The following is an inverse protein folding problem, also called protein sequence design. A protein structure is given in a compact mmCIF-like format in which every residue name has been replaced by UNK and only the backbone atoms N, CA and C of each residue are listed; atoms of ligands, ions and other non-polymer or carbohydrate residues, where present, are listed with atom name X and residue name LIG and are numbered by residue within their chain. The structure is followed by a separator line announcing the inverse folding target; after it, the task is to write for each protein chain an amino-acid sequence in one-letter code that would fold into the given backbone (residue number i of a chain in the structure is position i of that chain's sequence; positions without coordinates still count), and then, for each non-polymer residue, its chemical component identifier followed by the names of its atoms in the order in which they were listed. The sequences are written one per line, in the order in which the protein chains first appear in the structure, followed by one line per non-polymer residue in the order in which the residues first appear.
data_IF_813016832754
#
_entry.id   IF_813016832754
#
_cell.length_a   1.000
_cell.length_b   1.000
_cell.length_c   1.000
_cell.angle_alpha   90.00
_cell.angle_beta   90.00
_cell.angle_gamma   90.00
#
_symmetry.space_group_name_H-M   'P 1'
#
loop_
_entity.id
_entity.type
_entity.pdbx_description
1 polymer ?
#
# COMPACT_ATOMS: atom_id res chain seq x y z
N UNK A 1 19.00 -4.32 10.57
CA UNK A 1 19.37 -4.76 11.77
C UNK A 1 20.53 -5.12 11.46
N UNK A 2 21.75 -4.68 12.56
CA UNK A 2 23.68 -5.48 12.10
C UNK A 2 24.33 -4.04 11.86
N UNK A 3 25.73 -4.26 11.20
CA UNK A 3 26.68 -2.89 11.14
C UNK A 3 25.88 -2.42 9.63
N UNK A 4 26.10 -0.98 9.07
CA UNK A 4 25.85 -0.59 8.30
C UNK A 4 26.98 -1.17 7.00
N UNK A 5 26.58 -1.43 5.75
CA UNK A 5 27.13 -1.65 4.44
C UNK A 5 28.00 -3.00 4.49
N UNK A 6 27.94 -3.70 5.87
CA UNK A 6 28.68 -4.83 6.19
C UNK A 6 28.69 -5.95 5.49
N UNK A 7 27.61 -6.83 4.73
CA UNK A 7 27.58 -6.99 3.52
C UNK A 7 27.98 -7.15 2.24
N UNK A 8 27.99 -5.69 1.77
CA UNK A 8 28.84 -4.94 0.51
C UNK A 8 30.34 -5.30 0.98
N UNK A 9 30.84 -5.09 1.81
CA UNK A 9 31.93 -5.64 2.33
C UNK A 9 32.54 -6.98 2.23
N UNK A 10 31.55 -7.81 2.88
CA UNK A 10 32.22 -8.96 3.09
C UNK A 10 31.57 -10.28 1.29
N UNK A 11 31.09 -9.25 0.66
CA UNK A 11 30.45 -10.32 -0.60
C UNK A 11 31.52 -10.80 -0.76
N UNK A 12 32.71 -10.26 -1.55
CA UNK A 12 33.54 -11.37 -1.53
C UNK A 12 34.04 -12.82 -1.29
N UNK A 13 33.87 -13.00 0.27
CA UNK A 13 34.28 -13.63 0.86
C UNK A 13 32.98 -14.99 0.99
N UNK A 14 32.12 -14.47 0.91
CA UNK A 14 30.57 -15.20 0.56
C UNK A 14 30.87 -16.79 -0.48
N UNK A 15 30.55 -17.86 0.64
CA UNK A 15 30.62 -19.28 -0.27
C UNK A 15 28.82 -19.50 -0.36
N UNK A 16 28.80 -20.22 -1.46
CA UNK A 16 27.35 -20.47 -1.58
C UNK A 16 27.39 -22.01 -1.44
N UNK A 17 26.44 -22.03 -0.58
CA UNK A 17 26.52 -23.62 -0.07
C UNK A 17 25.00 -24.00 -0.29
N UNK A 18 24.64 -25.30 -0.82
CA UNK A 18 23.31 -25.60 -0.93
C UNK A 18 22.93 -26.72 0.68
N UNK A 19 21.37 -26.48 0.50
CA UNK A 19 20.76 -26.59 1.85
C UNK A 19 20.67 -28.20 2.13
N UNK A 20 21.12 -28.89 1.14
CA UNK A 20 21.26 -30.47 1.54
C UNK A 20 22.52 -30.37 2.24
N UNK A 21 23.47 -29.65 1.75
CA UNK A 21 24.79 -29.67 2.16
C UNK A 21 24.52 -29.39 4.29
N UNK A 22 23.60 -28.69 4.40
CA UNK A 22 23.10 -28.61 6.24
C UNK A 22 22.46 -30.15 6.45
N UNK A 23 22.49 -31.45 6.38
CA UNK A 23 21.14 -32.01 6.65
C UNK A 23 21.70 -32.47 7.73
N UNK A 24 21.40 -32.88 8.89
CA UNK A 24 21.78 -33.50 10.13
C UNK A 24 22.20 -32.44 10.81
N UNK A 25 22.66 -31.24 10.51
CA UNK A 25 23.35 -30.33 10.97
C UNK A 25 22.58 -29.43 12.40
N UNK A 26 22.49 -29.14 13.19
CA UNK A 26 22.08 -28.59 14.19
C UNK A 26 22.33 -26.97 13.74
N UNK A 27 21.07 -26.29 13.66
CA UNK A 27 20.97 -24.80 13.41
C UNK A 27 20.54 -23.63 14.40
N UNK A 28 21.48 -22.74 15.17
CA UNK A 28 20.91 -21.86 15.48
C UNK A 28 20.17 -20.96 14.60
N UNK A 29 18.56 -20.86 14.80
CA UNK A 29 17.78 -19.79 14.30
C UNK A 29 17.61 -18.51 14.78
N UNK A 30 18.43 -17.15 13.85
CA UNK A 30 17.43 -15.99 15.30
C UNK A 30 16.10 -15.76 14.43
N UNK A 31 15.46 -15.65 15.96
CA UNK A 31 13.91 -15.49 15.44
C UNK A 31 13.32 -13.90 15.88
N UNK A 32 14.02 -13.03 16.30
CA UNK A 32 13.69 -11.60 16.67
C UNK A 32 14.25 -11.14 14.52
N UNK A 33 14.58 -11.65 14.26
CA UNK A 33 14.45 -11.57 12.55
C UNK A 33 13.13 -11.76 11.78
N UNK A 34 12.90 -13.06 12.02
CA UNK A 34 11.61 -13.58 11.67
C UNK A 34 10.61 -12.55 11.93
N UNK A 35 10.68 -12.75 13.28
CA UNK A 35 9.02 -12.14 13.73
C UNK A 35 8.98 -10.25 13.22
N UNK A 36 10.28 -9.72 12.84
CA UNK A 36 10.34 -8.70 11.90
C UNK A 36 10.21 -8.29 10.23
N UNK A 37 10.88 -9.69 10.02
CA UNK A 37 10.48 -10.27 8.31
C UNK A 37 8.66 -10.54 8.16
N UNK A 38 8.14 -11.23 9.00
CA UNK A 38 6.52 -11.55 9.23
C UNK A 38 5.50 -10.92 9.13
N UNK A 39 6.02 -9.48 10.12
CA UNK A 39 4.97 -8.52 9.74
C UNK A 39 5.12 -7.54 8.55
N UNK A 40 6.25 -7.82 8.19
CA UNK A 40 6.23 -6.99 6.23
C UNK A 40 5.43 -7.65 5.49
N UNK A 41 5.96 -9.14 5.81
CA UNK A 41 5.61 -9.88 4.39
C UNK A 41 4.05 -10.65 4.51
N UNK A 42 3.16 -10.53 5.66
CA UNK A 42 2.17 -10.89 5.54
C UNK A 42 1.44 -10.03 5.87
N UNK A 43 1.11 -9.21 4.65
CA UNK A 43 0.36 -8.18 5.02
C UNK A 43 -1.17 -8.47 3.40
N UNK A 44 -2.35 -8.23 3.84
CA UNK A 44 -3.46 -8.80 3.00
C UNK A 44 -3.51 -7.59 1.46
N UNK A 45 -3.26 -8.26 0.80
CA UNK A 45 -3.19 -7.18 -0.98
C UNK A 45 -4.55 -5.99 -0.60
N UNK A 46 -5.30 -6.47 -0.36
CA UNK A 46 -6.25 -5.49 -0.31
C UNK A 46 -6.47 -4.44 0.84
N UNK A 47 -6.20 -4.59 2.19
CA UNK A 47 -6.31 -4.26 2.87
C UNK A 47 -5.48 -3.50 3.49
N UNK A 48 -4.37 -4.44 3.27
CA UNK A 48 -2.46 -3.61 3.80
C UNK A 48 -2.62 -4.07 5.48
N UNK A 49 -3.68 -4.36 5.67
CA UNK A 49 -3.28 -5.18 7.37
C UNK A 49 -2.39 -6.32 7.38
N UNK A 50 -2.00 -6.46 8.64
CA UNK A 50 -1.20 -7.63 8.95
C UNK A 50 -2.30 -8.87 8.74
N UNK A 51 -2.22 -10.05 8.50
CA UNK A 51 -2.89 -10.92 8.18
C UNK A 51 -3.23 -12.11 9.19
N UNK A 52 -4.17 -12.19 10.07
CA UNK A 52 -4.20 -12.71 11.19
C UNK A 52 -3.36 -14.34 11.45
N UNK A 53 -2.99 -14.51 12.59
CA UNK A 53 -2.14 -15.41 13.00
C UNK A 53 -0.96 -15.87 11.75
N UNK A 54 -0.38 -14.53 11.03
CA UNK A 54 0.78 -14.48 10.41
C UNK A 54 1.69 -14.63 10.76
N UNK A 55 2.03 -14.97 12.09
CA UNK A 55 3.24 -15.23 12.78
C UNK A 55 3.52 -16.47 12.51
N UNK A 56 2.39 -17.63 13.24
CA UNK A 56 2.41 -18.67 12.68
C UNK A 56 2.33 -19.76 11.48
N UNK A 57 1.65 -18.89 10.89
CA UNK A 57 1.79 -19.20 9.27
C UNK A 57 3.10 -19.31 8.42
N UNK A 58 3.44 -17.85 9.20
CA UNK A 58 5.21 -17.64 8.29
C UNK A 58 6.37 -18.44 9.19
N UNK A 59 6.07 -19.02 10.30
CA UNK A 59 7.66 -19.54 11.07
C UNK A 59 6.81 -21.36 10.76
N UNK A 60 5.46 -21.63 10.94
CA UNK A 60 5.26 -23.04 10.16
C UNK A 60 5.93 -22.93 8.36
N UNK A 61 5.70 -22.50 7.74
CA UNK A 61 6.46 -22.66 6.37
C UNK A 61 7.58 -22.99 6.67
N UNK A 62 8.79 -21.86 7.60
CA UNK A 62 9.70 -22.17 7.95
C UNK A 62 10.97 -23.23 8.17
N UNK A 63 9.60 -23.53 9.73
CA UNK A 63 10.34 -25.14 10.47
C UNK A 63 9.82 -26.07 9.60
N UNK A 64 8.72 -26.02 8.98
CA UNK A 64 8.78 -27.49 7.64
C UNK A 64 9.98 -27.28 6.78
N UNK A 65 10.44 -26.44 5.95
CA UNK A 65 11.54 -26.47 5.21
C UNK A 65 12.45 -27.24 5.72
N UNK A 66 12.44 -26.31 6.91
CA UNK A 66 14.23 -26.81 7.46
C UNK A 66 13.90 -28.26 8.11
N UNK A 67 12.65 -28.78 8.66
CA UNK A 67 12.75 -30.51 8.94
C UNK A 67 12.94 -31.15 7.39
N UNK A 68 12.09 -30.63 6.44
CA UNK A 68 12.20 -31.69 5.61
C UNK A 68 13.42 -31.46 5.08
N UNK A 69 14.06 -31.02 4.91
CA UNK A 69 15.69 -31.13 5.08
C UNK A 69 16.79 -31.47 5.90
N UNK A 70 15.87 -32.09 7.13
CA UNK A 70 16.36 -33.23 8.41
C UNK A 70 17.12 -31.65 8.78
N UNK A 71 17.36 -30.62 8.77
CA UNK A 71 18.18 -29.86 9.59
C UNK A 71 17.63 -29.67 10.98
N UNK A 72 17.94 -29.56 12.05
CA UNK A 72 17.71 -29.34 14.00
C UNK A 72 18.09 -27.86 14.06
N UNK A 73 16.79 -27.01 13.85
CA UNK A 73 16.84 -25.89 14.31
C UNK A 73 16.54 -25.65 15.55
N UNK A 74 17.62 -24.63 16.06
CA UNK A 74 17.81 -24.19 18.11
C UNK A 74 17.03 -22.85 17.48
N UNK A 75 15.57 -22.40 18.24
CA UNK A 75 15.19 -21.34 18.17
C UNK A 75 16.33 -20.16 19.33
N UNK A 76 16.61 -19.13 18.77
CA UNK A 76 17.12 -18.49 19.73
C UNK A 76 16.48 -16.93 19.73
N UNK A 77 15.66 -16.48 20.59
CA UNK A 77 14.69 -15.48 20.83
C UNK A 77 15.70 -13.80 21.84
N UNK A 78 16.20 -13.17 21.06
CA UNK A 78 16.16 -12.03 21.86
C UNK A 78 15.96 -11.55 23.38
N UNK A 79 16.75 -11.44 24.45
CA UNK A 79 16.09 -11.27 25.73
C UNK A 79 16.01 -9.96 26.12
N UNK A 80 16.58 -9.15 27.04
CA UNK A 80 16.66 -7.47 27.17
C UNK A 80 17.49 -6.75 26.38
N UNK A 81 17.13 -5.57 26.33
CA UNK A 81 17.93 -4.89 25.24
C UNK A 81 19.38 -4.29 26.02
N UNK A 82 20.51 -4.39 25.57
CA UNK A 82 21.69 -4.11 26.49
C UNK A 82 22.03 -3.16 26.46
N UNK A 83 22.72 -2.62 27.45
CA UNK A 83 22.75 -1.07 27.92
C UNK A 83 23.24 0.07 26.91
N UNK A 84 24.27 -0.32 26.51
CA UNK A 84 25.27 -0.12 25.44
C UNK A 84 23.86 0.62 23.63
N UNK A 85 22.69 -0.41 23.81
CA UNK A 85 21.88 -0.28 22.82
C UNK A 85 21.04 -0.14 22.78
N UNK A 86 20.94 0.82 23.99
CA UNK A 86 19.50 1.31 24.44
C UNK A 86 19.36 3.08 23.76
N UNK A 87 20.16 3.71 23.73
CA UNK A 87 20.19 5.15 23.30
C UNK A 87 20.20 4.87 21.68
N UNK A 88 20.68 3.44 20.83
CA UNK A 88 20.49 3.80 19.42
C UNK A 88 19.21 3.12 19.04
N UNK A 89 18.87 1.97 19.82
CA UNK A 89 17.40 1.79 19.52
C UNK A 89 16.48 3.14 20.07
N UNK A 90 16.39 3.57 20.84
CA UNK A 90 15.63 4.80 21.17
C UNK A 90 15.19 5.48 20.52
N UNK A 91 16.52 5.85 19.45
CA UNK A 91 17.14 6.78 18.19
C UNK A 91 16.68 6.44 17.41
N UNK A 92 16.33 5.22 16.76
CA UNK A 92 15.88 4.70 15.71
C UNK A 92 14.04 4.29 15.82
N UNK A 93 13.49 3.87 16.84
CA UNK A 93 12.19 4.06 17.30
C UNK A 93 11.39 5.74 17.02
N UNK A 94 12.06 6.78 17.33
CA UNK A 94 12.02 8.14 17.30
C UNK A 94 12.13 8.65 15.39
N UNK A 95 13.11 7.78 15.07
CA UNK A 95 13.15 8.07 13.48
C UNK A 95 12.26 7.77 12.59
N UNK A 96 11.62 6.08 13.08
CA UNK A 96 10.62 5.27 12.72
C UNK A 96 9.47 6.45 12.81
N UNK A 97 8.85 6.82 13.72
CA UNK A 97 7.92 7.19 13.62
C UNK A 97 7.52 8.54 13.81
N UNK A 98 8.78 9.67 13.13
CA UNK A 98 8.65 10.27 12.49
C UNK A 98 8.61 10.20 11.00
N UNK A 99 9.35 9.22 10.33
CA UNK A 99 9.11 8.68 9.00
C UNK A 99 7.64 8.77 8.97
N UNK A 100 6.93 7.97 9.58
CA UNK A 100 5.86 7.32 9.57
C UNK A 100 4.68 8.66 9.33
N UNK A 101 5.04 9.96 10.44
CA UNK A 101 4.46 11.04 10.73
C UNK A 101 4.14 11.64 9.53
N UNK A 102 5.60 11.89 8.59
CA UNK A 102 5.77 12.72 7.44
C UNK A 102 5.28 11.74 5.72
N UNK A 103 5.02 10.41 6.27
CA UNK A 103 4.37 9.66 5.09
C UNK A 103 2.56 9.54 5.13
N UNK A 104 2.37 10.00 6.09
CA UNK A 104 0.91 10.15 6.56
C UNK A 104 1.00 11.52 6.00
N UNK A 105 1.27 12.61 6.47
CA UNK A 105 0.84 13.83 6.00
C UNK A 105 1.27 13.81 4.21
N UNK A 106 1.86 13.52 3.76
CA UNK A 106 2.30 13.08 2.42
C UNK A 106 1.01 12.52 1.52
N UNK A 107 0.43 11.28 2.24
CA UNK A 107 -0.44 10.83 1.47
C UNK A 107 -1.79 11.43 2.00
N UNK A 108 -2.16 12.02 2.79
CA UNK A 108 -3.08 13.25 3.16
C UNK A 108 -3.22 14.02 1.82
N UNK A 109 -2.24 14.85 2.03
CA UNK A 109 -2.12 15.77 0.68
C UNK A 109 -2.46 15.18 -0.94
N UNK A 110 -1.78 14.06 -1.37
CA UNK A 110 -2.26 13.05 -2.31
C UNK A 110 -3.64 12.96 -2.59
N UNK A 111 -3.46 12.50 -1.53
CA UNK A 111 -5.20 12.09 -1.53
C UNK A 111 -6.35 12.98 -1.74
N UNK A 112 -6.25 14.37 -0.85
CA UNK A 112 -6.57 15.68 -1.02
C UNK A 112 -6.23 16.20 -2.31
N UNK A 113 -5.48 16.30 -3.05
CA UNK A 113 -5.10 16.62 -4.40
C UNK A 113 -6.05 16.22 -5.61
N UNK A 114 -6.28 14.66 -5.49
CA UNK A 114 -6.87 13.88 -6.03
C UNK A 114 -8.22 13.89 -6.22
N UNK A 115 -8.89 13.99 -4.56
CA UNK A 115 -10.42 14.33 -4.84
C UNK A 115 -10.54 15.84 -5.57
N UNK A 116 -9.57 16.66 -5.07
CA UNK A 116 -10.28 17.99 -5.77
C UNK A 116 -10.02 17.92 -7.26
N UNK A 117 -9.26 17.58 -7.97
CA UNK A 117 -8.93 16.81 -9.36
C UNK A 117 -10.28 16.37 -10.05
N UNK A 118 -11.12 15.48 -9.02
CA UNK A 118 -12.16 14.63 -9.06
C UNK A 118 -13.53 15.40 -9.03
N UNK A 119 -13.24 16.51 -8.15
CA UNK A 119 -14.75 17.66 -8.01
C UNK A 119 -14.55 18.56 -9.35
N UNK A 120 -13.56 19.18 -9.89
CA UNK A 120 -13.01 20.08 -10.60
C UNK A 120 -13.59 19.38 -11.98
N UNK A 121 -12.95 18.28 -12.69
CA UNK A 121 -13.65 16.92 -14.03
C UNK A 121 -14.92 16.78 -13.78
N UNK A 122 -16.00 16.73 -12.68
CA UNK A 122 -17.10 16.50 -12.26
C UNK A 122 -17.86 17.70 -12.42
N UNK A 123 -17.22 19.18 -11.94
CA UNK A 123 -18.45 20.36 -12.26
C UNK A 123 -18.00 20.67 -13.63
N UNK A 124 -17.04 20.44 -14.59
CA UNK A 124 -17.08 20.44 -15.81
C UNK A 124 -17.94 19.45 -16.82
N UNK A 125 -17.62 18.45 -16.07
CA UNK A 125 -18.65 17.73 -16.80
C UNK A 125 -20.37 17.96 -16.60
N UNK A 126 -20.49 18.91 -15.82
CA UNK A 126 -21.59 18.58 -14.86
C UNK A 126 -22.07 19.81 -15.98
N UNK A 127 -21.04 21.32 -15.95
CA UNK A 127 -21.14 22.28 -16.53
C UNK A 127 -21.53 22.26 -18.64
N UNK A 128 -20.88 21.49 -18.88
CA UNK A 128 -20.90 20.82 -19.89
C UNK A 128 -22.67 19.83 -20.56
N UNK A 129 -22.85 19.62 -19.75
CA UNK A 129 -24.39 18.27 -19.56
C UNK A 129 -25.47 19.78 -19.41
N UNK A 130 -25.39 20.63 -18.37
CA UNK A 130 -26.46 21.65 -18.12
C UNK A 130 -26.45 22.73 -20.08
N UNK A 131 -25.24 23.11 -20.02
CA UNK A 131 -25.32 24.15 -21.43
C UNK A 131 -25.56 22.88 -22.64
N UNK A 132 -25.66 21.70 -22.37
CA UNK A 132 -26.29 20.85 -23.76
C UNK A 132 -27.50 20.75 -23.60
N UNK A 133 -28.36 20.69 -22.10
CA UNK A 133 -29.81 20.67 -22.14
C UNK A 133 -30.14 21.95 -22.05
N UNK A 134 -29.85 23.25 -21.57
CA UNK A 134 -30.02 24.24 -21.99
C UNK A 134 -29.71 24.69 -23.38
N UNK A 135 -28.79 24.08 -24.67
CA UNK A 135 -29.16 23.96 -25.34
C UNK A 135 -30.38 23.42 -26.21
N UNK A 136 -30.75 22.35 -25.96
CA UNK A 136 -31.88 21.49 -26.35
C UNK A 136 -33.40 22.50 -25.86
N UNK A 137 -33.51 22.81 -24.34
CA UNK A 137 -34.85 23.30 -24.56
C UNK A 137 -35.07 24.48 -24.86
N UNK A 138 -33.72 25.52 -25.58
CA UNK A 138 -33.87 26.70 -26.15
C UNK A 138 -34.20 26.04 -27.46
N UNK A 139 -33.56 24.96 -28.50
CA UNK A 139 -34.30 24.35 -29.04
C UNK A 139 -35.69 23.75 -29.70
N UNK A 140 -36.01 23.29 -28.44
CA UNK A 140 -37.50 23.26 -28.24
C UNK A 140 -38.24 24.49 -28.15
N UNK A 141 -37.71 25.01 -27.36
CA UNK A 141 -38.56 26.46 -27.11
C UNK A 141 -38.77 27.39 -28.18
N UNK A 142 -37.95 27.36 -29.13
CA UNK A 142 -37.64 27.76 -30.41
C UNK A 142 -39.05 27.22 -31.96
N UNK A 143 -38.37 25.66 -31.62
CA UNK A 143 -39.72 25.07 -32.44
C UNK A 143 -40.85 25.50 -31.66
N UNK A 144 -41.33 25.48 -30.78
CA UNK A 144 -42.60 25.26 -30.39
C UNK A 144 -43.20 27.29 -30.65
N UNK A 145 -42.14 27.69 -30.53
CA UNK A 145 -42.57 29.41 -30.64
C UNK A 145 -42.86 29.61 -32.33
N UNK A 146 -41.80 29.37 -33.31
CA UNK A 146 -42.44 29.03 -35.22
C UNK A 146 -43.45 28.26 -34.73
N UNK A 147 -43.97 27.33 -34.38
CA UNK A 147 -45.51 25.80 -34.53
C UNK A 147 -46.50 27.45 -34.19
N UNK A 148 -45.99 27.95 -33.24
CA UNK A 148 -47.24 29.08 -32.55
C UNK A 148 -47.13 29.85 -33.01
N UNK A 149 -46.76 30.57 -33.94
CA UNK A 149 -46.81 31.91 -34.78
C UNK A 149 -47.25 31.28 -36.01
N UNK A 150 -46.86 29.96 -36.53
CA UNK A 150 -47.97 29.33 -37.65
C UNK A 150 -49.28 29.31 -37.69
N UNK A 151 -49.62 29.07 -36.11
CA UNK A 151 -50.66 29.04 -36.31
C UNK A 151 -51.78 30.16 -36.24
N UNK A 152 -50.89 31.36 -35.91
CA UNK A 152 -51.83 32.77 -35.60
C UNK A 152 -51.82 33.56 -36.98
N UNK A 153 -50.99 32.95 -37.87
CA UNK A 153 -50.77 33.18 -39.10
C UNK A 153 -52.25 32.58 -40.20
N UNK A 154 -52.26 31.73 -39.52
CA UNK A 154 -53.40 30.36 -40.43
C UNK A 154 -54.62 31.05 -39.98
N UNK A 155 -55.32 31.81 -38.23
CA UNK A 155 -55.79 32.00 -37.97
C UNK A 155 -56.62 33.89 -38.18
N UNK A 156 -55.52 34.04 -38.58
CA UNK A 156 -56.05 35.53 -39.09
C UNK A 156 -56.29 35.88 -40.45
N UNK A 157 -55.85 34.69 -41.42
CA UNK A 157 -56.69 34.87 -43.01
C UNK A 157 -58.15 34.15 -43.17
N UNK A 158 -58.92 33.49 -42.23
CA UNK A 158 -60.31 33.15 -42.09
C UNK A 158 -60.78 34.61 -41.66
#
# INVERSE_FOLDING_TARGET
MGVKDLWSLLEPCGVRVNVEGLQGKRLAVDTSIWLVQCLKAMRDRHTGEVTANAHVRYFFGRVERLLYHRIRPVFVFDGGTPQLKRRTVAARRRRANQQEAKYRKQAERLLLHNLLLQRATQAERQAEAQAAQDAAQAGDAAAAAAAAARRRARTAAE
#
